data_IF_785445130303
#
_entry.id   IF_785445130303
#
_cell.length_a   1.000
_cell.length_b   1.000
_cell.length_c   1.000
_cell.angle_alpha   90.00
_cell.angle_beta   90.00
_cell.angle_gamma   90.00
#
_symmetry.space_group_name_H-M   'P 1'
#
loop_
_entity.id
_entity.type
_entity.pdbx_description
1 polymer ?
#
# COMPACT_ATOMS: atom_id res chain seq x y z
N UNK A 1 -23.81 -15.63 -17.33
CA UNK A 1 -22.72 -14.81 -17.32
C UNK A 1 -22.49 -14.54 -15.96
N UNK A 2 -21.14 -14.29 -16.02
CA UNK A 2 -20.81 -14.19 -15.02
C UNK A 2 -21.25 -13.02 -14.21
N UNK A 3 -21.29 -11.84 -14.99
CA UNK A 3 -21.54 -10.74 -14.24
C UNK A 3 -22.57 -10.47 -13.52
N UNK A 4 -23.70 -11.56 -13.78
CA UNK A 4 -24.78 -11.20 -12.90
C UNK A 4 -24.56 -12.36 -11.55
N UNK A 5 -23.82 -11.80 -11.02
CA UNK A 5 -23.71 -11.93 -9.51
C UNK A 5 -24.87 -11.83 -9.10
N UNK A 6 -25.94 -12.35 -8.37
CA UNK A 6 -27.07 -11.16 -7.83
C UNK A 6 -27.14 -11.88 -6.50
N UNK A 7 -26.65 -13.38 -6.23
CA UNK A 7 -26.39 -13.47 -4.61
C UNK A 7 -25.75 -14.27 -4.21
N UNK A 8 -25.42 -14.47 -3.11
CA UNK A 8 -23.94 -15.15 -2.93
C UNK A 8 -23.70 -16.51 -3.62
N UNK A 9 -24.69 -17.38 -3.48
CA UNK A 9 -24.29 -18.10 -3.98
C UNK A 9 -24.21 -18.59 -5.30
N UNK A 10 -24.72 -17.66 -6.20
CA UNK A 10 -24.14 -17.37 -7.62
C UNK A 10 -22.54 -17.19 -7.22
N UNK A 11 -22.39 -15.98 -6.71
CA UNK A 11 -21.18 -15.37 -6.50
C UNK A 11 -20.10 -16.82 -6.43
N UNK A 12 -20.16 -17.81 -5.46
CA UNK A 12 -19.55 -18.68 -4.58
C UNK A 12 -19.26 -19.74 -5.73
N UNK A 13 -20.09 -19.79 -6.43
CA UNK A 13 -20.38 -20.90 -8.26
C UNK A 13 -19.25 -20.07 -9.12
N UNK A 14 -19.52 -18.73 -9.02
CA UNK A 14 -18.69 -18.43 -10.07
C UNK A 14 -16.99 -18.72 -9.67
N UNK A 15 -16.76 -18.06 -8.78
CA UNK A 15 -15.65 -18.41 -7.91
C UNK A 15 -14.63 -19.58 -8.13
N UNK A 16 -16.13 -20.65 -7.64
CA UNK A 16 -15.07 -22.15 -8.03
C UNK A 16 -14.83 -22.47 -9.21
N UNK A 17 -15.38 -22.02 -9.91
CA UNK A 17 -15.08 -22.15 -11.39
C UNK A 17 -13.84 -21.50 -12.05
N UNK A 18 -13.58 -20.32 -11.29
CA UNK A 18 -12.65 -18.84 -11.35
C UNK A 18 -11.68 -19.32 -11.81
N UNK A 19 -10.51 -18.82 -12.52
CA UNK A 19 -8.91 -18.84 -12.25
C UNK A 19 -8.50 -18.83 -10.52
N UNK A 20 -7.53 -19.18 -10.29
CA UNK A 20 -7.34 -18.82 -8.94
C UNK A 20 -6.74 -17.06 -8.84
N UNK A 21 -5.95 -17.07 -9.93
CA UNK A 21 -5.38 -15.27 -9.32
C UNK A 21 -6.89 -14.52 -9.15
N UNK A 22 -8.20 -14.37 -10.22
CA UNK A 22 -9.39 -13.91 -10.00
C UNK A 22 -9.87 -14.34 -8.97
N UNK A 23 -9.48 -15.14 -8.17
CA UNK A 23 -10.40 -15.84 -6.93
C UNK A 23 -9.42 -15.01 -5.54
N UNK A 24 -8.15 -15.09 -5.51
CA UNK A 24 -7.19 -14.50 -4.91
C UNK A 24 -7.95 -12.59 -5.28
N UNK A 25 -7.61 -12.30 -6.52
CA UNK A 25 -7.88 -10.83 -6.68
C UNK A 25 -9.85 -10.53 -5.17
N UNK A 26 -10.65 -11.37 -5.68
CA UNK A 26 -12.02 -11.19 -5.21
C UNK A 26 -11.28 -10.79 -3.66
N UNK A 27 -10.77 -11.89 -2.98
CA UNK A 27 -10.54 -12.06 -1.52
C UNK A 27 -10.10 -10.94 -0.86
N UNK A 28 -8.72 -10.52 -1.77
CA UNK A 28 -8.30 -9.59 -1.23
C UNK A 28 -8.78 -8.35 -0.80
N UNK A 29 -10.24 -8.02 -2.20
CA UNK A 29 -10.78 -7.16 -2.19
C UNK A 29 -11.50 -6.76 -1.09
N UNK A 30 -11.94 -7.79 -0.38
CA UNK A 30 -13.07 -7.91 0.40
C UNK A 30 -12.28 -8.21 2.05
N UNK A 31 -10.94 -8.39 1.98
CA UNK A 31 -9.87 -8.41 3.72
C UNK A 31 -10.43 -6.89 3.98
N UNK A 32 -10.04 -6.91 5.47
CA UNK A 32 -9.92 -6.44 5.92
C UNK A 32 -8.60 -5.24 5.88
N UNK A 33 -7.84 -5.92 5.54
CA UNK A 33 -6.57 -5.24 4.69
C UNK A 33 -6.42 -4.53 4.06
N UNK A 34 -7.03 -4.91 2.81
CA UNK A 34 -7.76 -4.17 1.59
C UNK A 34 -8.22 -2.67 1.72
N UNK A 35 -9.30 -2.75 2.56
CA UNK A 35 -10.36 -1.90 3.16
C UNK A 35 -9.49 -0.82 3.40
N UNK A 36 -9.08 -1.13 4.23
CA UNK A 36 -8.11 0.32 5.36
C UNK A 36 -6.99 0.69 4.01
N UNK A 37 -6.24 -0.18 3.57
CA UNK A 37 -5.41 0.49 2.70
C UNK A 37 -6.33 1.74 1.36
N UNK A 38 -7.37 0.68 1.25
CA UNK A 38 -7.98 1.70 -0.04
C UNK A 38 -8.35 3.50 0.88
N UNK A 39 -8.84 3.08 1.46
CA UNK A 39 -8.95 4.23 2.55
C UNK A 39 -7.65 5.27 3.07
N UNK A 40 -6.31 4.11 3.14
CA UNK A 40 -5.25 5.19 3.75
C UNK A 40 -4.90 5.98 2.36
N UNK A 41 -5.14 5.37 1.26
CA UNK A 41 -4.38 5.67 0.21
C UNK A 41 -4.97 7.28 -0.44
N UNK A 42 -6.39 7.10 -0.06
CA UNK A 42 -6.65 8.87 -0.15
C UNK A 42 -6.05 9.90 0.58
N UNK A 43 -4.79 9.64 1.41
CA UNK A 43 -4.47 10.38 2.75
C UNK A 43 -2.67 10.46 2.59
N UNK A 44 -2.28 9.45 1.47
CA UNK A 44 -1.03 9.37 0.98
C UNK A 44 0.00 10.80 0.79
N UNK A 45 -0.43 11.56 0.24
CA UNK A 45 -0.27 13.03 0.24
C UNK A 45 -0.42 13.87 1.51
N UNK A 46 0.64 13.60 2.54
CA UNK A 46 0.49 14.18 3.68
C UNK A 46 0.22 12.89 5.01
N UNK A 47 0.09 13.11 6.41
CA UNK A 47 -0.12 12.78 7.51
C UNK A 47 -0.90 11.45 7.29
N UNK A 48 -0.84 10.05 7.64
CA UNK A 48 -2.12 8.95 7.12
C UNK A 48 -2.59 8.91 8.47
N UNK A 49 -4.16 8.73 8.23
CA UNK A 49 -5.15 8.38 9.62
C UNK A 49 -4.63 7.71 10.29
N UNK A 50 -5.20 7.93 11.89
CA UNK A 50 -4.78 6.93 12.98
C UNK A 50 -5.66 5.58 12.44
N UNK A 51 -5.52 5.04 13.38
CA UNK A 51 -6.24 3.55 13.45
C UNK A 51 -7.43 3.66 14.13
N UNK A 52 -7.28 4.67 14.57
CA UNK A 52 -8.44 4.95 15.51
C UNK A 52 -9.30 6.02 14.30
N UNK A 53 -9.28 6.75 13.79
CA UNK A 53 -9.91 6.99 12.89
C UNK A 53 -10.27 6.33 11.25
N UNK A 54 -9.45 5.67 11.46
CA UNK A 54 -9.93 4.47 10.73
C UNK A 54 -10.78 3.63 10.49
N UNK A 55 -10.68 3.35 12.30
CA UNK A 55 -11.57 2.28 12.79
C UNK A 55 -13.20 2.98 12.43
N UNK A 56 -13.54 4.46 12.46
CA UNK A 56 -14.56 5.14 12.59
C UNK A 56 -15.02 5.24 11.51
N UNK A 57 -14.50 5.27 10.53
CA UNK A 57 -15.05 5.41 9.09
C UNK A 57 -15.58 3.76 8.73
N UNK A 58 -14.81 2.49 9.58
CA UNK A 58 -15.65 1.32 8.94
C UNK A 58 -16.55 1.23 10.22
N UNK A 59 -16.74 1.90 10.98
CA UNK A 59 -17.35 1.50 12.16
C UNK A 59 -17.36 0.39 12.83
N UNK A 60 -15.95 0.55 13.32
CA UNK A 60 -15.64 -0.83 13.83
C UNK A 60 -15.11 -0.42 15.08
N UNK A 61 -14.64 -0.80 16.44
CA UNK A 61 -13.44 -0.40 17.44
C UNK A 61 -12.08 -0.43 17.20
N UNK A 62 -11.63 0.41 17.15
CA UNK A 62 -10.00 0.30 17.21
C UNK A 62 -9.75 -1.43 17.58
N UNK A 63 -9.90 -1.67 18.46
CA UNK A 63 -9.70 -2.88 18.93
C UNK A 63 -9.87 -4.23 17.91
N UNK A 64 -11.13 -4.07 17.66
CA UNK A 64 -11.93 -4.97 16.62
C UNK A 64 -11.23 -4.92 15.12
N UNK A 65 -11.02 -3.70 14.38
CA UNK A 65 -9.83 -3.47 13.76
C UNK A 65 -8.36 -4.21 13.49
N UNK A 66 -7.93 -3.81 14.92
CA UNK A 66 -6.53 -4.40 14.96
C UNK A 66 -6.75 -5.55 15.12
N UNK A 67 -7.78 -6.80 15.60
CA UNK A 67 -7.60 -8.20 15.35
C UNK A 67 -8.16 -9.03 14.21
N UNK A 68 -8.50 -8.10 13.40
CA UNK A 68 -9.01 -8.33 12.37
C UNK A 68 -7.91 -8.04 11.29
N UNK A 69 -7.22 -7.35 11.06
CA UNK A 69 -5.86 -7.45 10.65
C UNK A 69 -4.91 -7.85 10.94
N UNK A 70 -4.97 -8.25 12.19
CA UNK A 70 -4.08 -9.33 12.82
C UNK A 70 -4.41 -10.85 12.49
N UNK A 71 -5.44 -10.80 12.15
CA UNK A 71 -6.05 -12.53 11.54
C UNK A 71 -5.56 -12.20 9.99
N UNK A 72 -5.29 -11.66 9.39
CA UNK A 72 -5.13 -11.59 8.16
C UNK A 72 -3.25 -11.44 8.19
N UNK A 73 -2.56 -11.65 9.26
CA UNK A 73 -1.27 -11.42 8.84
C UNK A 73 -0.95 -9.98 8.71
N UNK A 74 -1.80 -8.63 8.55
CA UNK A 74 -1.49 -7.58 8.10
C UNK A 74 -1.31 -6.47 9.39
N UNK A 75 -0.38 -6.13 10.00
CA UNK A 75 -1.10 -5.50 11.01
C UNK A 75 -0.70 -3.34 10.44
N UNK A 76 -1.68 -2.54 10.90
CA UNK A 76 -2.00 -1.54 10.72
C UNK A 76 -0.65 -0.75 10.16
N UNK A 77 0.07 -0.68 11.47
CA UNK A 77 1.56 -0.15 10.45
C UNK A 77 2.59 -0.76 9.49
N UNK A 78 1.90 -2.01 9.39
CA UNK A 78 2.66 -2.56 8.46
C UNK A 78 1.87 -2.23 7.22
N UNK A 79 0.84 -1.71 7.12
CA UNK A 79 0.07 -1.43 5.79
C UNK A 79 0.20 0.22 5.46
N UNK A 80 0.61 0.87 6.52
CA UNK A 80 1.19 2.40 6.25
C UNK A 80 2.37 2.47 5.53
N UNK A 81 3.23 1.23 6.14
CA UNK A 81 4.64 1.36 5.69
C UNK A 81 4.45 0.62 4.17
N UNK A 82 3.79 -0.07 3.96
CA UNK A 82 3.53 -0.37 2.62
C UNK A 82 3.20 0.70 1.66
N UNK A 83 2.43 1.12 1.87
CA UNK A 83 1.70 2.01 0.82
C UNK A 83 2.78 3.15 0.42
N UNK A 84 3.22 3.99 1.88
CA UNK A 84 4.66 4.78 2.28
C UNK A 84 5.76 4.45 0.91
N UNK A 85 5.70 3.11 1.07
CA UNK A 85 7.04 2.75 0.10
C UNK A 85 6.80 2.67 -1.18
N UNK A 86 5.40 2.05 -1.21
CA UNK A 86 5.05 1.75 -2.79
C UNK A 86 4.83 3.35 -3.64
N UNK A 87 4.40 3.95 -2.74
CA UNK A 87 4.24 5.61 -3.19
C UNK A 87 5.30 6.20 -3.39
N UNK A 88 6.45 5.84 -2.40
CA UNK A 88 7.39 6.71 -2.59
C UNK A 88 8.45 6.09 -4.20
N UNK A 89 8.44 4.69 -4.11
CA UNK A 89 8.94 3.90 -5.32
C UNK A 89 8.64 4.90 -6.38
N UNK A 90 6.78 5.03 -6.67
CA UNK A 90 6.44 5.42 -7.74
C UNK A 90 7.10 6.86 -7.82
N UNK A 91 7.06 7.28 -6.85
CA UNK A 91 7.85 9.22 -7.06
C UNK A 91 9.28 8.84 -7.71
N UNK A 92 10.27 7.69 -6.90
CA UNK A 92 11.63 7.94 -7.18
C UNK A 92 11.83 7.58 -8.92
N UNK A 93 10.63 7.26 -9.46
CA UNK A 93 10.45 6.97 -11.21
C UNK A 93 10.65 8.16 -11.87
N UNK A 94 10.22 9.19 -11.17
CA UNK A 94 9.82 10.50 -11.43
C UNK A 94 11.76 11.56 -11.91
N UNK A 95 12.61 11.59 -12.45
CA UNK A 95 13.49 12.06 -12.35
C UNK A 95 13.72 13.63 -11.86
N UNK A 96 12.44 14.33 -12.46
CA UNK A 96 12.10 15.44 -12.01
C UNK A 96 11.83 15.92 -10.29
N UNK A 97 11.66 14.99 -9.34
CA UNK A 97 10.95 14.71 -7.90
C UNK A 97 12.70 15.12 -7.29
N UNK A 98 12.91 15.98 -6.60
CA UNK A 98 14.11 15.12 -5.52
C UNK A 98 13.91 14.47 -4.11
N UNK A 99 14.59 14.57 -3.38
CA UNK A 99 14.38 13.36 -2.37
C UNK A 99 13.67 14.26 -1.16
N UNK A 100 13.99 15.02 -1.45
CA UNK A 100 13.56 16.45 -0.65
C UNK A 100 11.73 16.27 -0.82
N UNK A 101 11.19 16.55 -1.99
CA UNK A 101 10.27 16.89 -2.47
C UNK A 101 9.39 15.31 -2.23
N UNK A 102 9.49 14.17 -2.50
CA UNK A 102 9.32 12.96 -1.95
C UNK A 102 8.96 12.94 -0.98
N UNK A 103 10.22 13.19 -0.09
CA UNK A 103 9.71 13.00 1.31
C UNK A 103 8.22 14.05 2.09
N UNK A 104 8.79 14.76 1.53
CA UNK A 104 7.24 16.07 1.92
C UNK A 104 6.68 15.74 1.17
N UNK A 105 6.07 15.30 0.41
CA UNK A 105 5.07 14.61 -0.47
C UNK A 105 4.07 13.40 0.65
N UNK A 106 5.22 12.97 0.78
CA UNK A 106 5.09 11.43 2.12
C UNK A 106 3.98 12.05 3.21
N UNK A 107 4.20 12.83 3.68
CA UNK A 107 4.42 13.52 5.07
C UNK A 107 5.51 13.67 5.91
N UNK A 108 6.39 13.07 5.80
CA UNK A 108 7.96 13.40 6.27
C UNK A 108 8.54 15.28 6.62
N UNK A 109 8.89 15.27 7.64
CA UNK A 109 9.17 17.22 8.14
C UNK A 109 10.66 16.90 7.56
N UNK A 110 11.38 16.28 7.53
CA UNK A 110 13.30 15.96 7.07
C UNK A 110 13.05 15.05 6.35
N UNK A 111 14.21 14.99 5.47
CA UNK A 111 14.72 14.49 4.51
C UNK A 111 15.64 13.34 5.40
N UNK A 112 16.08 13.52 6.48
CA UNK A 112 16.85 12.41 6.95
C UNK A 112 15.78 11.32 7.59
N UNK A 113 14.65 11.56 8.01
CA UNK A 113 13.87 10.78 8.42
C UNK A 113 13.19 9.93 7.55
N UNK A 114 12.58 10.51 5.95
CA UNK A 114 12.23 10.02 5.01
C UNK A 114 13.41 8.89 4.34
N UNK A 115 14.74 9.13 4.85
CA UNK A 115 15.87 8.56 4.54
C UNK A 115 15.94 7.34 4.93
N UNK A 116 15.87 7.53 6.21
CA UNK A 116 15.71 6.03 7.33
C UNK A 116 14.81 5.29 7.33
N UNK A 117 13.52 5.91 6.71
CA UNK A 117 12.42 4.98 7.04
C UNK A 117 13.12 4.13 5.53
N UNK A 118 12.73 4.68 4.50
CA UNK A 118 12.58 4.02 3.11
C UNK A 118 13.69 3.05 3.11
N UNK A 119 15.15 3.36 3.83
CA UNK A 119 15.81 2.38 4.05
C UNK A 119 15.64 0.91 4.46
N UNK A 120 14.88 1.77 6.00
CA UNK A 120 14.21 0.33 6.61
C UNK A 120 13.20 -0.21 5.83
N UNK A 121 12.60 0.20 4.66
CA UNK A 121 11.53 -0.46 4.01
C UNK A 121 12.19 -1.13 3.04
N UNK A 122 13.22 -0.62 2.04
CA UNK A 122 13.51 -1.43 1.25
C UNK A 122 15.23 -1.97 1.27
N UNK A 123 15.58 -1.57 2.65
CA UNK A 123 17.30 -1.77 2.17
C UNK A 123 18.13 -1.03 1.46
N UNK A 124 17.63 -0.61 1.09
CA UNK A 124 18.70 0.38 0.54
C UNK A 124 18.06 2.03 0.41
N UNK A 125 18.84 3.19 0.55
CA UNK A 125 18.66 4.76 0.55
C UNK A 125 17.65 5.06 -0.70
N UNK A 126 17.29 6.28 -0.51
CA UNK A 126 16.54 6.01 -1.88
C UNK A 126 17.31 6.76 -3.12
N UNK A 127 17.96 7.34 -3.09
CA UNK A 127 19.28 7.67 -3.55
C UNK A 127 20.04 6.94 -4.63
N UNK A 128 20.30 5.48 -3.45
CA UNK A 128 20.91 4.24 -4.18
C UNK A 128 19.86 3.48 -5.03
N UNK A 129 18.34 3.40 -4.72
CA UNK A 129 17.56 2.82 -5.02
C UNK A 129 17.22 3.38 -6.46
N UNK A 130 16.62 4.98 -6.44
CA UNK A 130 17.31 5.52 -7.62
C UNK A 130 17.85 5.25 -8.88
N UNK A 131 19.11 5.03 -8.17
CA UNK A 131 20.30 5.18 -9.24
C UNK A 131 20.39 3.60 -9.63
N UNK A 132 19.98 2.53 -9.16
CA UNK A 132 19.67 1.84 -9.69
C UNK A 132 18.47 1.21 -10.61
N UNK A 133 17.27 1.87 -10.03
CA UNK A 133 16.72 1.64 -11.00
C UNK A 133 16.37 2.04 -12.42
N UNK A 134 17.14 3.57 -12.56
CA UNK A 134 17.27 4.50 -13.26
C UNK A 134 18.61 4.23 -14.26
N UNK A 135 19.59 3.61 -13.59
CA UNK A 135 20.82 3.57 -13.98
C UNK A 135 20.81 1.95 -15.03
N UNK A 136 19.84 1.21 -14.17
CA UNK A 136 19.59 -0.40 -15.03
C UNK A 136 18.66 -0.50 -16.36
N UNK A 137 17.85 0.53 -15.68
CA UNK A 137 17.24 0.64 -17.96
C UNK A 137 17.60 1.02 -18.67
N UNK A 138 18.84 2.12 -18.74
CA UNK A 138 19.33 2.48 -20.14
C UNK A 138 20.74 1.72 -19.90
N UNK A 139 21.29 1.35 -19.51
CA UNK A 139 22.58 1.35 -19.51
C UNK A 139 23.64 1.39 -20.10
N UNK A 140 23.55 2.00 -19.88
CA UNK A 140 24.49 2.16 -20.03
C UNK A 140 25.31 2.19 -19.94
N UNK A 141 25.79 2.57 -19.46
CA UNK A 141 26.81 3.00 -19.28
C UNK A 141 26.59 2.74 -18.67
N UNK A 142 26.83 3.06 -18.31
CA UNK A 142 28.12 3.53 -17.99
C UNK A 142 27.75 3.01 -17.73
#
# INVERSE_FOLDING_TARGET
DLPVVQSAQSLDEFLQQAPASLLVRYRDQTRMSERVRRLLRRHLAGELPSLEQISQQLALTPQTLRRRLQAEGQGFQALKDDLRRDAAIAYLADPSLTLLDIGSRLGFSEASTFHRAFKGWTGLAPGAYRQSRLGAAPMPST
#
